data_IF_142115139405
#
_entry.id   IF_142115139405
#
_cell.length_a   1.000
_cell.length_b   1.000
_cell.length_c   1.000
_cell.angle_alpha   90.00
_cell.angle_beta   90.00
_cell.angle_gamma   90.00
#
_symmetry.space_group_name_H-M   'P 1'
#
loop_
_entity.id
_entity.type
_entity.pdbx_description
1 polymer ?
#
# COMPACT_ATOMS: atom_id res chain seq x y z
N UNK A 1 -19.52 62.90 20.11
CA UNK A 1 -18.75 61.62 20.77
C UNK A 1 -18.83 60.67 19.61
N UNK A 2 -17.92 60.16 19.00
CA UNK A 2 -18.17 59.01 18.04
C UNK A 2 -17.69 57.67 18.84
N UNK A 3 -18.29 56.56 18.93
CA UNK A 3 -18.56 55.25 19.18
C UNK A 3 -17.93 54.88 17.99
N UNK A 4 -16.90 54.17 17.85
CA UNK A 4 -16.16 53.24 16.54
C UNK A 4 -16.50 51.68 17.62
N UNK A 5 -17.61 50.82 17.06
CA UNK A 5 -17.24 49.83 17.51
C UNK A 5 -16.08 49.04 16.32
N UNK A 6 -14.91 48.63 16.90
CA UNK A 6 -14.09 47.51 16.75
C UNK A 6 -14.47 46.16 16.54
N UNK A 7 -14.43 45.76 15.10
CA UNK A 7 -14.37 44.16 14.67
C UNK A 7 -13.70 43.60 14.88
N UNK A 8 -13.54 42.60 15.74
CA UNK A 8 -12.56 41.79 16.04
C UNK A 8 -12.32 40.84 14.43
N UNK A 9 -11.38 40.29 14.28
CA UNK A 9 -11.10 39.31 13.25
C UNK A 9 -11.75 38.22 13.28
N UNK A 10 -12.94 37.66 13.60
CA UNK A 10 -12.78 36.03 13.83
C UNK A 10 -11.58 35.36 13.04
N UNK A 11 -10.90 34.41 13.73
CA UNK A 11 -9.82 33.50 13.62
C UNK A 11 -10.57 32.60 13.40
N UNK A 12 -10.54 32.17 11.50
CA UNK A 12 -11.40 30.85 11.21
C UNK A 12 -10.40 30.23 11.69
N UNK A 13 -10.74 29.42 12.73
CA UNK A 13 -9.95 28.03 12.88
C UNK A 13 -10.21 26.99 12.07
N UNK A 14 -9.44 27.04 11.27
CA UNK A 14 -9.02 25.83 9.97
C UNK A 14 -9.81 24.36 10.66
N UNK A 15 -10.68 23.96 9.81
CA UNK A 15 -11.33 22.54 10.46
C UNK A 15 -10.66 21.69 10.64
N UNK A 16 -10.45 20.68 11.20
CA UNK A 16 -9.11 19.60 11.05
C UNK A 16 -9.32 18.52 10.16
N UNK A 17 -10.57 18.68 9.79
CA UNK A 17 -10.90 17.79 8.50
C UNK A 17 -10.42 18.61 7.13
N UNK A 18 -9.12 18.44 6.88
CA UNK A 18 -8.85 18.70 5.24
C UNK A 18 -9.07 17.35 4.84
N UNK A 19 -10.46 17.47 4.01
CA UNK A 19 -10.54 16.46 3.00
C UNK A 19 -10.16 16.69 1.95
N UNK A 20 -8.80 15.60 1.30
CA UNK A 20 -7.69 15.59 0.41
C UNK A 20 -7.38 14.68 -0.05
N UNK A 21 -6.31 14.44 -0.99
CA UNK A 21 -5.38 13.69 -1.37
C UNK A 21 -4.21 13.32 -0.40
N UNK A 22 -4.13 12.20 0.33
CA UNK A 22 -2.82 11.73 1.19
C UNK A 22 -1.97 11.11 0.25
N UNK A 23 -1.10 11.09 -0.07
CA UNK A 23 -0.03 10.28 -0.81
C UNK A 23 0.65 11.06 -2.06
N UNK A 24 0.79 10.59 -2.76
CA UNK A 24 0.83 10.71 -4.33
C UNK A 24 1.02 9.45 -5.30
N UNK A 25 0.22 8.99 -5.70
CA UNK A 25 0.02 8.09 -6.90
C UNK A 25 0.33 8.61 -7.96
N UNK A 26 0.24 10.01 -8.25
CA UNK A 26 1.16 10.28 -10.18
C UNK A 26 2.82 9.75 -9.46
N UNK A 27 3.07 10.23 -8.35
CA UNK A 27 5.11 9.61 -8.00
C UNK A 27 4.94 8.39 -8.44
N UNK A 28 3.78 7.89 -7.88
CA UNK A 28 4.25 6.51 -7.91
C UNK A 28 3.41 4.99 -8.95
N UNK A 29 2.91 5.92 -9.71
CA UNK A 29 2.63 5.11 -10.76
C UNK A 29 3.66 4.18 -11.87
N UNK A 30 4.70 5.14 -12.47
CA UNK A 30 5.77 4.99 -13.23
C UNK A 30 6.28 3.45 -12.66
N UNK A 31 6.47 3.33 -11.03
CA UNK A 31 6.76 1.84 -10.43
C UNK A 31 5.63 0.44 -10.58
N UNK A 32 4.93 0.96 -10.89
CA UNK A 32 4.02 -0.40 -10.99
C UNK A 32 4.15 -1.65 -12.19
N UNK A 33 4.33 -2.69 -12.27
CA UNK A 33 4.36 -3.71 -12.70
C UNK A 33 3.12 -4.89 -13.04
N UNK A 34 2.64 -5.21 -14.00
CA UNK A 34 2.14 -6.33 -13.76
C UNK A 34 2.80 -7.44 -13.90
N UNK A 35 2.21 -8.57 -12.83
CA UNK A 35 2.88 -9.67 -12.25
C UNK A 35 2.82 -10.56 -13.37
N UNK A 36 3.53 -11.18 -14.13
CA UNK A 36 3.74 -12.34 -14.92
C UNK A 36 3.57 -13.57 -14.50
N UNK A 37 3.98 -13.68 -13.45
CA UNK A 37 4.54 -15.07 -12.54
C UNK A 37 3.15 -15.26 -11.89
N UNK A 38 2.62 -16.57 -11.07
CA UNK A 38 1.59 -16.82 -10.09
C UNK A 38 1.95 -17.10 -8.96
N UNK A 39 1.55 -15.82 -7.92
CA UNK A 39 1.39 -15.53 -6.90
C UNK A 39 2.74 -15.02 -6.33
N UNK A 40 3.31 -14.31 -7.08
CA UNK A 40 4.60 -13.51 -6.73
C UNK A 40 4.40 -11.60 -6.57
N UNK A 41 2.65 -11.46 -5.91
CA UNK A 41 2.07 -10.37 -5.73
C UNK A 41 2.57 -9.70 -4.35
N UNK A 42 3.48 -10.36 -3.94
CA UNK A 42 4.57 -9.64 -2.11
C UNK A 42 5.55 -9.17 -3.03
N UNK A 43 6.56 -9.80 -4.03
CA UNK A 43 7.35 -9.55 -4.43
C UNK A 43 7.20 -8.41 -5.32
N UNK A 44 6.39 -8.34 -5.97
CA UNK A 44 6.02 -7.05 -7.21
C UNK A 44 5.83 -5.89 -6.07
N UNK A 45 5.06 -6.12 -4.86
CA UNK A 45 4.66 -4.92 -3.96
C UNK A 45 5.83 -4.60 -3.95
N UNK A 46 7.16 -5.10 -2.96
CA UNK A 46 8.16 -4.78 -2.43
C UNK A 46 9.18 -4.27 -3.56
N UNK A 47 8.91 -4.72 -4.84
CA UNK A 47 9.92 -4.07 -6.08
C UNK A 47 9.36 -2.65 -6.43
N UNK A 48 8.09 -2.75 -6.21
CA UNK A 48 7.00 -1.19 -6.54
C UNK A 48 7.95 0.03 -5.43
N UNK A 49 8.00 -0.57 -4.17
CA UNK A 49 8.43 0.07 -2.66
C UNK A 49 9.56 0.62 -3.38
N UNK A 50 10.49 -0.34 -3.96
CA UNK A 50 11.70 0.35 -3.65
C UNK A 50 12.26 0.87 -5.12
N UNK A 51 11.15 0.98 -5.80
CA UNK A 51 11.26 1.84 -7.06
C UNK A 51 11.19 3.25 -6.59
N UNK A 52 9.83 3.51 -5.87
CA UNK A 52 9.47 4.32 -5.33
C UNK A 52 10.39 5.53 -4.25
N UNK A 53 10.91 4.49 -3.66
CA UNK A 53 12.33 5.12 -2.95
C UNK A 53 13.56 5.58 -3.21
N UNK A 54 13.78 4.91 -4.11
CA UNK A 54 15.35 4.62 -4.82
C UNK A 54 15.47 5.05 -6.04
N UNK A 55 14.33 5.38 -6.99
CA UNK A 55 14.06 5.72 -8.21
C UNK A 55 14.76 4.87 -9.29
N UNK A 56 15.16 3.53 -8.83
CA UNK A 56 15.40 2.31 -9.13
C UNK A 56 14.61 1.41 -9.71
N UNK A 57 14.33 1.14 -10.84
CA UNK A 57 13.56 0.20 -10.75
C UNK A 57 14.00 -1.53 -10.50
N UNK A 58 13.17 -2.14 -9.77
CA UNK A 58 13.70 -3.27 -9.86
C UNK A 58 13.02 -4.53 -10.80
N UNK A 59 13.30 -5.58 -11.30
CA UNK A 59 12.91 -6.32 -12.55
C UNK A 59 12.26 -7.51 -11.52
N UNK A 60 10.78 -7.64 -12.35
CA UNK A 60 10.11 -8.89 -11.63
C UNK A 60 10.95 -10.57 -11.58
N UNK A 61 12.30 -10.65 -12.51
CA UNK A 61 13.25 -11.84 -12.26
C UNK A 61 14.32 -11.44 -10.98
N UNK A 62 14.24 -10.16 -10.27
CA UNK A 62 15.63 -9.96 -9.89
C UNK A 62 15.11 -10.06 -8.24
N UNK A 63 13.24 -9.75 -7.97
CA UNK A 63 13.06 -9.49 -6.74
C UNK A 63 12.64 -11.03 -6.41
N UNK A 64 12.28 -11.53 -7.09
CA UNK A 64 11.53 -13.68 -7.09
C UNK A 64 12.97 -14.01 -6.88
N UNK A 65 14.58 -13.68 -7.33
CA UNK A 65 15.41 -14.30 -7.30
C UNK A 65 16.23 -14.33 -6.46
N UNK A 66 16.00 -12.61 -5.57
CA UNK A 66 16.36 -12.58 -4.21
C UNK A 66 15.60 -13.24 -3.30
N UNK A 67 14.36 -12.80 -3.36
CA UNK A 67 13.21 -13.81 -2.37
C UNK A 67 13.48 -15.02 -2.30
N UNK A 68 13.98 -15.50 -3.34
CA UNK A 68 14.17 -17.62 -3.93
C UNK A 68 15.71 -17.59 -3.03
N UNK A 69 16.35 -16.70 -2.67
CA UNK A 69 17.16 -17.22 -1.83
C UNK A 69 17.81 -16.43 -0.22
N UNK A 70 16.67 -15.81 0.08
CA UNK A 70 16.46 -14.96 1.51
C UNK A 70 15.99 -16.26 1.90
N UNK A 71 16.15 -16.52 3.37
CA UNK A 71 15.65 -17.78 4.20
C UNK A 71 14.55 -17.07 4.60
N UNK A 72 12.86 -17.44 4.95
CA UNK A 72 11.86 -17.21 5.22
C UNK A 72 12.14 -17.40 6.80
N UNK A 73 11.33 -16.61 7.68
CA UNK A 73 10.90 -16.31 9.02
C UNK A 73 9.89 -16.75 9.28
N UNK A 74 8.78 -17.04 8.47
CA UNK A 74 7.27 -17.68 8.86
C UNK A 74 7.63 -19.07 8.48
N UNK A 75 8.29 -19.80 7.60
CA UNK A 75 8.05 -21.45 7.28
C UNK A 75 9.91 -21.86 6.87
N UNK A 76 10.04 -23.23 6.74
CA UNK A 76 11.00 -23.65 5.98
C UNK A 76 11.33 -23.10 4.72
N UNK A 77 12.64 -23.04 4.33
CA UNK A 77 12.70 -23.08 2.90
C UNK A 77 13.12 -20.86 2.75
N UNK A 78 13.05 -20.72 1.09
CA UNK A 78 13.20 -19.80 1.05
C UNK A 78 11.89 -18.49 0.92
N UNK A 79 12.01 -17.25 1.23
CA UNK A 79 10.30 -16.21 1.14
C UNK A 79 9.89 -16.71 0.10
N UNK A 80 10.11 -17.13 -0.95
CA UNK A 80 9.36 -16.67 -2.24
C UNK A 80 10.00 -18.68 -2.98
N UNK A 81 8.97 -19.21 -3.78
CA UNK A 81 9.44 -19.94 -4.92
C UNK A 81 7.98 -20.48 -6.02
N UNK A 82 8.55 -20.28 -7.06
CA UNK A 82 7.40 -20.12 -7.91
C UNK A 82 6.03 -20.77 -7.40
N UNK A 83 4.88 -20.72 -7.63
CA UNK A 83 3.83 -20.86 -7.80
C UNK A 83 3.61 -20.78 -6.12
N UNK A 84 4.58 -20.86 -4.93
CA UNK A 84 3.95 -20.26 -3.55
C UNK A 84 3.59 -18.96 -3.39
N UNK A 85 3.07 -18.65 -2.08
CA UNK A 85 2.67 -17.63 -1.54
C UNK A 85 3.74 -16.95 -0.72
N UNK A 86 4.11 -15.80 -0.57
CA UNK A 86 5.25 -15.22 0.31
C UNK A 86 4.18 -14.42 1.70
N UNK A 87 4.76 -14.86 2.94
CA UNK A 87 4.12 -14.39 4.02
C UNK A 87 4.37 -13.06 4.21
N UNK A 88 3.56 -12.41 4.87
CA UNK A 88 3.43 -10.99 5.26
C UNK A 88 4.82 -10.76 6.38
N UNK A 89 5.08 -12.01 7.30
CA UNK A 89 6.32 -11.34 7.67
C UNK A 89 7.55 -11.00 7.05
N UNK A 90 7.58 -11.70 5.85
CA UNK A 90 9.01 -11.82 4.92
C UNK A 90 8.86 -10.38 3.84
N UNK A 91 7.84 -9.47 4.14
CA UNK A 91 7.81 -8.34 3.03
C UNK A 91 8.84 -7.64 3.41
N UNK A 92 8.83 -7.19 5.00
CA UNK A 92 9.73 -6.64 5.53
C UNK A 92 11.25 -7.14 5.66
N UNK A 93 11.31 -8.63 5.39
CA UNK A 93 12.80 -8.71 5.29
C UNK A 93 13.42 -8.72 4.14
N UNK A 94 12.35 -9.04 2.85
CA UNK A 94 12.70 -9.01 1.05
C UNK A 94 12.79 -7.06 1.18
N UNK A 95 12.00 -5.88 1.83
CA UNK A 95 12.65 -5.00 1.68
C UNK A 95 13.58 -4.43 2.25
N UNK A 96 14.19 -4.89 4.06
CA UNK A 96 15.43 -4.93 4.25
C UNK A 96 16.30 -4.97 3.58
N UNK A 97 16.46 -6.37 2.95
CA UNK A 97 17.49 -6.58 1.68
C UNK A 97 18.20 -5.73 1.36
N UNK A 98 17.20 -4.88 0.12
CA UNK A 98 17.15 -3.65 -0.12
C UNK A 98 17.47 -2.66 0.26
N UNK A 99 17.64 -2.55 1.78
CA UNK A 99 18.05 -1.22 2.43
C UNK A 99 16.96 -0.32 2.76
N UNK A 100 15.58 -1.06 2.39
CA UNK A 100 14.58 0.17 2.81
C UNK A 100 13.92 -0.85 4.25
N UNK A 101 14.17 0.16 5.38
CA UNK A 101 13.39 -0.14 6.86
C UNK A 101 11.89 0.39 7.12
N UNK A 102 11.46 -0.60 7.30
CA UNK A 102 9.73 -0.81 7.08
C UNK A 102 8.82 -1.90 8.90
N UNK A 103 7.60 -1.77 9.28
CA UNK A 103 7.02 -1.73 10.46
C UNK A 103 6.03 -2.94 9.96
N UNK A 104 6.14 -4.00 9.96
CA UNK A 104 4.70 -4.29 10.14
C UNK A 104 3.47 -3.46 11.24
N UNK A 105 2.39 -3.31 10.58
CA UNK A 105 1.28 -2.31 11.57
C UNK A 105 0.15 -3.33 11.34
N UNK A 106 -0.84 -3.45 12.28
CA UNK A 106 -2.27 -3.49 12.45
C UNK A 106 -2.84 -2.46 12.40
N UNK A 107 -3.92 -1.47 11.98
CA UNK A 107 -4.31 -0.25 11.91
C UNK A 107 -5.08 0.00 11.17
N UNK A 108 -6.00 1.65 10.96
CA UNK A 108 -6.69 1.98 10.13
C UNK A 108 -6.94 2.74 9.35
N UNK A 109 -7.28 3.38 8.50
CA UNK A 109 -7.44 4.21 7.07
C UNK A 109 -6.67 5.50 7.42
N UNK A 110 -6.63 6.01 8.82
CA UNK A 110 -6.19 7.35 9.36
C UNK A 110 -4.89 6.87 9.11
N UNK A 111 -4.33 6.24 10.04
CA UNK A 111 -2.76 5.89 10.51
C UNK A 111 -2.03 6.15 9.04
N UNK A 112 -2.86 5.02 7.89
CA UNK A 112 -2.42 4.88 6.01
C UNK A 112 -2.43 6.38 5.99
N UNK A 113 -3.08 7.32 5.76
CA UNK A 113 -3.29 8.72 5.63
C UNK A 113 -2.12 9.02 6.49
N UNK A 114 -1.79 9.26 7.22
CA UNK A 114 -0.76 9.89 8.14
C UNK A 114 0.22 9.68 7.47
N UNK A 115 0.94 8.21 6.96
CA UNK A 115 1.56 7.47 6.67
C UNK A 115 2.22 8.18 5.55
N UNK A 116 1.22 8.33 4.53
CA UNK A 116 1.20 8.62 3.08
C UNK A 116 1.60 9.91 3.04
N UNK A 117 0.99 10.94 4.24
CA UNK A 117 1.55 12.53 4.31
C UNK A 117 2.70 12.57 4.60
N UNK A 118 3.47 11.60 5.86
CA UNK A 118 4.75 11.34 5.60
C UNK A 118 5.86 11.16 4.85
N UNK A 119 4.88 11.11 3.36
CA UNK A 119 5.96 10.23 2.27
C UNK A 119 6.15 8.88 2.65
N UNK A 120 5.47 8.40 3.30
CA UNK A 120 6.28 6.77 3.76
C UNK A 120 5.62 6.07 3.01
N UNK A 121 6.24 4.77 2.50
CA UNK A 121 5.55 3.62 1.36
C UNK A 121 4.33 2.79 2.17
N UNK A 122 3.38 2.06 1.84
CA UNK A 122 2.42 1.25 2.53
C UNK A 122 2.21 0.17 1.30
N UNK A 123 2.75 -0.83 1.78
CA UNK A 123 1.94 -2.19 1.59
C UNK A 123 0.95 -2.80 2.47
N UNK A 124 -0.50 -3.13 1.71
CA UNK A 124 -1.71 -3.66 2.28
C UNK A 124 -1.50 -5.13 1.62
N UNK A 125 -2.20 -6.28 2.88
CA UNK A 125 -2.32 -7.34 2.65
C UNK A 125 -3.93 -7.26 2.65
N UNK A 126 -4.21 -7.89 1.32
CA UNK A 126 -6.16 -7.37 1.42
C UNK A 126 -6.45 -8.48 0.44
N UNK A 127 -7.75 -8.98 0.34
CA UNK A 127 -8.53 -10.03 -0.08
C UNK A 127 -8.93 -9.31 -1.83
N UNK A 128 -8.06 -10.52 -3.05
CA UNK A 128 -8.94 -9.75 -4.43
C UNK A 128 -9.75 -10.26 -4.72
N UNK A 129 -10.49 -11.43 -4.72
CA UNK A 129 -11.74 -11.80 -4.82
C UNK A 129 -13.08 -10.65 -3.66
N UNK A 130 -12.65 -9.71 -3.15
CA UNK A 130 -13.43 -8.48 -2.70
C UNK A 130 -12.91 -7.71 -3.41
N UNK A 131 -11.57 -6.85 -3.92
CA UNK A 131 -11.33 -6.01 -4.34
C UNK A 131 -11.96 -5.81 -6.14
N UNK A 132 -11.70 -6.84 -6.88
CA UNK A 132 -12.13 -7.42 -8.20
C UNK A 132 -13.56 -7.61 -8.41
N UNK A 133 -14.41 -7.75 -7.05
CA UNK A 133 -15.61 -8.50 -6.59
C UNK A 133 -15.75 -9.86 -7.78
N UNK A 134 -14.79 -10.34 -7.39
CA UNK A 134 -14.82 -11.90 -7.53
C UNK A 134 -15.27 -13.20 -6.79
N UNK A 135 -16.63 -14.38 -7.68
CA UNK A 135 -16.49 -15.52 -6.90
C UNK A 135 -15.05 -15.78 -5.96
N UNK A 136 -15.73 -16.36 -4.71
CA UNK A 136 -14.58 -17.33 -4.12
C UNK A 136 -14.24 -17.15 -2.60
N UNK A 137 -13.37 -17.73 -2.33
CA UNK A 137 -13.06 -17.68 -0.90
C UNK A 137 -12.66 -15.84 -0.03
N UNK A 138 -13.60 -15.21 0.60
CA UNK A 138 -13.79 -13.90 0.91
C UNK A 138 -13.11 -13.17 2.57
N UNK A 139 -12.84 -14.70 2.79
CA UNK A 139 -12.60 -15.01 4.55
C UNK A 139 -11.27 -14.16 5.18
N UNK A 140 -10.15 -14.54 4.23
CA UNK A 140 -8.58 -14.48 4.42
C UNK A 140 -8.06 -13.57 3.27
N UNK A 141 -6.70 -12.63 4.06
CA UNK A 141 -5.99 -12.11 2.56
C UNK A 141 -5.68 -13.26 1.75
N UNK A 142 -4.84 -12.35 0.61
CA UNK A 142 -4.49 -13.51 -0.71
C UNK A 142 -4.00 -12.76 -1.71
N UNK A 143 -3.42 -11.45 -1.55
CA UNK A 143 -3.00 -10.79 -2.19
C UNK A 143 -2.53 -9.18 -1.45
N UNK A 144 -1.34 -8.57 -2.34
CA UNK A 144 -0.74 -7.42 -1.92
C UNK A 144 -0.37 -6.10 -2.78
N UNK A 145 -1.20 -5.36 -2.37
CA UNK A 145 -0.94 -4.25 -3.09
C UNK A 145 -0.17 -3.00 -2.76
N UNK A 146 -0.02 -2.11 -3.31
CA UNK A 146 0.84 -0.49 -2.71
C UNK A 146 -0.14 0.47 -2.43
N UNK A 147 -0.45 1.07 -1.25
CA UNK A 147 -1.55 2.45 -1.22
C UNK A 147 -0.80 2.91 -1.65
N UNK A 148 -0.88 4.36 -2.46
CA UNK A 148 -0.47 4.93 -3.59
C UNK A 148 -0.47 6.34 -2.95
N UNK A 149 -1.98 6.62 -2.30
CA UNK A 149 -2.61 7.68 -1.98
C UNK A 149 -4.37 7.57 -1.18
N UNK A 150 -5.05 8.40 -0.53
CA UNK A 150 -6.32 8.04 -0.46
C UNK A 150 -6.95 9.46 -0.58
N UNK A 151 -7.86 9.13 -1.52
CA UNK A 151 -8.50 10.52 -1.30
C UNK A 151 -9.78 10.57 -0.44
N UNK A 152 -9.47 11.70 0.51
CA UNK A 152 -10.80 11.29 1.41
C UNK A 152 -12.30 12.26 0.70
N UNK A 153 -11.56 13.12 -0.21
CA UNK A 153 -12.64 14.20 -0.47
C UNK A 153 -13.73 13.07 -1.94
N UNK A 154 -13.34 11.94 -2.45
CA UNK A 154 -13.83 11.26 -3.59
C UNK A 154 -14.43 10.03 -2.92
N UNK A 155 -13.52 9.45 -1.91
CA UNK A 155 -14.49 8.34 -1.12
C UNK A 155 -13.03 7.27 -1.78
N UNK A 156 -12.15 7.35 -2.34
CA UNK A 156 -10.92 6.32 -3.15
C UNK A 156 -9.95 5.86 -3.21
N UNK A 157 -9.29 4.61 -2.54
CA UNK A 157 -7.69 4.36 -2.29
C UNK A 157 -7.30 4.36 -3.76
N UNK A 158 -5.96 5.00 -3.79
CA UNK A 158 -5.13 4.35 -5.20
C UNK A 158 -4.26 3.75 -5.00
N UNK A 159 -4.02 2.63 -5.64
CA UNK A 159 -3.10 1.52 -5.79
C UNK A 159 -2.56 1.07 -6.80
N UNK A 160 -1.36 0.67 -6.58
CA UNK A 160 -1.08 0.01 -7.59
C UNK A 160 -0.97 -1.42 -7.17
N UNK A 161 -1.87 -2.11 -7.63
CA UNK A 161 -2.06 -3.66 -8.19
C UNK A 161 -1.08 -4.28 -9.16
N UNK A 162 -0.66 -5.26 -8.78
CA UNK A 162 0.64 -6.39 -10.01
C UNK A 162 -0.21 -6.90 -10.33
N UNK A 163 -1.61 -7.73 -9.85
CA UNK A 163 -2.48 -8.74 -10.11
C UNK A 163 -3.33 -8.62 -10.96
N UNK A 164 -3.60 -7.28 -11.93
CA UNK A 164 -4.25 -7.17 -12.89
C UNK A 164 -3.75 -6.23 -13.30
N UNK A 165 -3.57 -6.14 -15.33
CA UNK A 165 -3.06 -5.59 -16.38
C UNK A 165 -3.51 -4.31 -16.20
N UNK A 166 -4.26 -3.68 -15.59
CA UNK A 166 -4.75 -2.18 -15.38
C UNK A 166 -4.53 -1.66 -13.70
N UNK A 167 -3.82 -2.04 -12.84
CA UNK A 167 -3.52 -2.32 -12.03
C UNK A 167 -2.72 -1.21 -11.70
N UNK A 168 -2.35 -0.43 -12.19
CA UNK A 168 -1.01 1.24 -12.52
C UNK A 168 -2.42 2.19 -12.19
N UNK A 169 -2.27 2.94 -10.54
CA UNK A 169 -3.02 3.93 -10.28
C UNK A 169 -4.32 3.45 -10.39
N UNK A 170 -4.88 2.27 -9.96
CA UNK A 170 -5.77 1.68 -9.71
C UNK A 170 -7.27 2.58 -8.96
N UNK A 171 -8.24 3.21 -9.26
CA UNK A 171 -8.94 3.71 -8.08
C UNK A 171 -9.88 2.75 -7.41
N UNK A 172 -9.84 2.40 -6.05
CA UNK A 172 -11.06 1.60 -5.61
C UNK A 172 -11.46 2.34 -4.83
N UNK A 173 -13.16 2.26 -4.28
CA UNK A 173 -13.46 2.39 -3.40
C UNK A 173 -13.16 2.59 -2.04
N UNK A 174 -13.13 3.24 -0.75
CA UNK A 174 -12.59 3.60 0.09
C UNK A 174 -13.05 2.45 0.90
N UNK A 175 -14.80 1.92 1.03
CA UNK A 175 -15.56 0.69 1.38
C UNK A 175 -14.83 -0.13 0.93
N UNK A 176 -14.56 -0.85 -0.51
CA UNK A 176 -14.08 -1.79 -0.70
C UNK A 176 -12.74 -2.26 -0.04
N UNK A 177 -11.71 -1.39 -0.18
CA UNK A 177 -10.47 -1.68 0.19
C UNK A 177 -10.40 -1.67 1.41
N UNK A 178 -11.61 -1.07 2.26
CA UNK A 178 -11.69 -1.69 3.86
C UNK A 178 -11.98 -3.26 4.29
N UNK A 179 -12.90 -3.05 3.41
CA UNK A 179 -13.31 -4.41 3.72
C UNK A 179 -12.69 -5.44 3.11
N UNK A 180 -11.94 -4.98 1.44
CA UNK A 180 -10.95 -6.42 1.67
C UNK A 180 -9.50 -6.27 2.73
N UNK A 181 -8.90 -5.41 3.30
CA UNK A 181 -8.38 -5.70 3.76
C UNK A 181 -8.26 -5.93 5.09
N UNK A 182 -9.70 -5.84 5.88
CA UNK A 182 -10.14 -6.32 7.05
C UNK A 182 -10.12 -7.83 7.16
N UNK A 183 -9.43 -8.45 5.93
CA UNK A 183 -9.45 -9.95 5.94
C UNK A 183 -8.56 -10.29 6.37
N UNK A 184 -7.17 -9.39 6.52
CA UNK A 184 -6.10 -9.93 7.48
C UNK A 184 -5.89 -8.92 8.41
N UNK A 185 -6.98 -8.55 9.07
CA UNK A 185 -6.80 -7.84 10.53
C UNK A 185 -6.04 -6.44 9.93
N UNK A 186 -6.38 -5.51 8.91
CA UNK A 186 -5.86 -4.56 8.53
C UNK A 186 -4.26 -4.65 8.63
N UNK A 187 -3.72 -5.81 8.12
CA UNK A 187 -2.41 -6.02 8.08
C UNK A 187 -1.93 -4.91 7.22
N UNK A 188 -0.99 -4.19 7.46
CA UNK A 188 0.14 -3.32 6.26
C UNK A 188 1.75 -3.43 6.60
N UNK A 189 2.56 -3.09 5.58
CA UNK A 189 4.22 -2.68 5.90
C UNK A 189 4.18 -1.36 5.40
N UNK A 190 4.66 -0.35 6.44
CA UNK A 190 4.90 0.78 6.45
C UNK A 190 6.66 1.01 6.56
N UNK A 191 6.88 1.90 5.37
CA UNK A 191 8.43 2.07 5.35
C UNK A 191 8.41 3.30 6.32
N UNK A 192 9.97 2.95 7.48
CA UNK A 192 10.41 4.12 8.00
C UNK A 192 10.92 5.47 7.92
#
# INVERSE_FOLDING_TARGET
MTCSLLGFPGTAQADPSTGGMHGDPGAAAPYWRYQKQDRDCGEMAVADVIGQITGNQISEEEIDDAAGNIPSTAHAGPIYTPGNRTSNRDLPVLLAHYGVQSDETRSDTAALERALDQGRKVIAGVNNRILWDEGGDRSRENHFVVVTGIDTRAGVVHVNDSGIKAGRDEQISLATFEAAWATSGNFAVVTR
#
